data_IF_767853548316
#
_entry.id   IF_767853548316
#
_cell.length_a   1.000
_cell.length_b   1.000
_cell.length_c   1.000
_cell.angle_alpha   90.00
_cell.angle_beta   90.00
_cell.angle_gamma   90.00
#
_symmetry.space_group_name_H-M   'P 1'
#
loop_
_entity.id
_entity.type
_entity.pdbx_description
1 polymer ?
#
# COMPACT_ATOMS: atom_id res chain seq x y z
N UNK A 1 16.85 -10.74 -38.23
CA UNK A 1 16.92 -9.73 -36.99
C UNK A 1 15.54 -8.70 -36.73
N UNK A 2 14.53 -8.32 -37.82
CA UNK A 2 13.63 -7.56 -37.78
C UNK A 2 12.81 -8.23 -36.32
N UNK A 3 12.49 -9.28 -36.26
CA UNK A 3 11.93 -10.10 -35.23
C UNK A 3 12.23 -9.89 -34.02
N UNK A 4 13.58 -10.10 -33.44
CA UNK A 4 14.15 -9.56 -32.50
C UNK A 4 13.86 -8.08 -31.85
N UNK A 5 13.93 -6.97 -33.16
CA UNK A 5 13.53 -5.49 -32.94
C UNK A 5 12.24 -5.31 -32.31
N UNK A 6 11.52 -5.98 -32.97
CA UNK A 6 9.65 -5.91 -32.49
C UNK A 6 9.58 -6.83 -31.07
N UNK A 7 10.36 -7.79 -30.15
CA UNK A 7 10.54 -8.08 -29.44
C UNK A 7 10.97 -7.25 -28.09
N UNK A 8 11.62 -6.59 -28.56
CA UNK A 8 12.72 -5.35 -27.73
C UNK A 8 11.39 -3.97 -27.38
N UNK A 9 10.71 -3.67 -28.56
CA UNK A 9 10.09 -2.88 -28.49
C UNK A 9 8.55 -3.08 -27.44
N UNK A 10 8.63 -4.38 -27.23
CA UNK A 10 7.33 -4.60 -26.64
C UNK A 10 7.39 -4.34 -25.48
N UNK A 11 8.88 -5.30 -25.00
CA UNK A 11 9.37 -5.30 -23.50
C UNK A 11 9.26 -3.78 -22.74
N UNK A 12 10.14 -2.43 -23.31
CA UNK A 12 10.32 -1.49 -23.13
C UNK A 12 8.81 -0.33 -23.11
N UNK A 13 7.47 -1.22 -23.77
CA UNK A 13 6.11 -0.53 -23.59
C UNK A 13 5.62 -0.49 -22.39
N UNK A 14 6.15 -2.32 -21.73
CA UNK A 14 5.09 -3.15 -21.02
C UNK A 14 5.33 -1.99 -19.41
N UNK A 15 6.74 -2.20 -19.40
CA UNK A 15 6.76 -1.39 -17.90
C UNK A 15 6.65 0.10 -17.52
N UNK A 16 6.60 0.68 -18.94
CA UNK A 16 5.56 2.20 -18.63
C UNK A 16 4.45 1.71 -18.02
N UNK A 17 3.50 1.11 -18.54
CA UNK A 17 2.24 0.68 -17.83
C UNK A 17 2.44 0.52 -16.54
N UNK A 18 2.77 -0.36 -15.75
CA UNK A 18 3.00 -0.10 -13.97
C UNK A 18 3.47 0.73 -13.53
N UNK A 19 4.45 1.62 -13.92
CA UNK A 19 5.21 2.78 -13.11
C UNK A 19 3.80 3.89 -13.06
N UNK A 20 2.68 4.04 -13.78
CA UNK A 20 1.39 5.16 -13.82
C UNK A 20 0.36 4.52 -12.67
N UNK A 21 0.33 3.12 -13.22
CA UNK A 21 -1.18 2.72 -12.33
C UNK A 21 -0.69 2.87 -10.61
N UNK A 22 0.65 2.65 -10.07
CA UNK A 22 0.75 2.70 -8.69
C UNK A 22 1.08 4.02 -8.63
N UNK A 23 1.65 4.91 -9.32
CA UNK A 23 1.44 6.65 -8.74
C UNK A 23 -0.37 7.09 -8.72
N UNK A 24 -1.06 6.68 -9.67
CA UNK A 24 -2.25 7.01 -9.30
C UNK A 24 -3.36 6.50 -8.26
N UNK A 25 -3.04 5.24 -7.49
CA UNK A 25 -2.69 4.62 -6.28
C UNK A 25 -2.89 5.06 -5.30
N UNK A 26 -1.53 5.51 -5.11
CA UNK A 26 -1.14 6.62 -4.07
C UNK A 26 -1.59 7.94 -3.94
N UNK A 27 -2.16 8.33 -5.10
CA UNK A 27 -2.84 9.92 -5.52
C UNK A 27 -3.96 9.30 -4.35
N UNK A 28 -4.34 8.60 -3.76
CA UNK A 28 -5.79 8.37 -3.46
C UNK A 28 -5.70 8.52 -1.57
N UNK A 29 -3.89 8.59 -1.38
CA UNK A 29 -3.69 8.94 0.36
C UNK A 29 -2.79 9.93 0.41
N UNK A 30 -2.06 10.53 -1.06
CA UNK A 30 -1.29 11.45 -0.52
C UNK A 30 -1.93 12.33 -2.17
N UNK A 31 -1.38 13.61 -1.35
CA UNK A 31 -1.43 14.64 -2.95
C UNK A 31 -0.63 14.84 -3.71
N UNK A 32 -0.76 15.25 -5.43
CA UNK A 32 0.18 15.28 -6.14
C UNK A 32 1.65 15.95 -5.74
N UNK A 33 1.71 16.94 -4.89
CA UNK A 33 2.58 17.98 -4.92
C UNK A 33 3.44 17.25 -3.62
N UNK A 34 2.89 16.50 -2.31
CA UNK A 34 3.52 15.66 -1.30
C UNK A 34 4.04 14.36 -1.94
N UNK A 35 3.70 14.16 -3.21
CA UNK A 35 4.43 12.98 -3.60
C UNK A 35 5.65 12.97 -4.71
N UNK A 36 5.19 14.50 -5.18
CA UNK A 36 6.65 15.22 -5.87
C UNK A 36 7.40 15.18 -5.15
N UNK A 37 7.09 15.69 -3.96
CA UNK A 37 8.43 16.02 -2.85
C UNK A 37 9.03 15.02 -2.23
N UNK A 38 7.97 13.81 -1.97
CA UNK A 38 8.90 12.80 -1.23
C UNK A 38 9.35 12.47 -2.46
N UNK A 39 9.36 11.96 -3.71
CA UNK A 39 10.05 11.89 -4.65
C UNK A 39 11.63 12.38 -4.91
N UNK A 40 11.71 13.87 -4.66
CA UNK A 40 12.67 14.36 -4.84
C UNK A 40 13.44 14.72 -3.32
N UNK A 41 12.90 14.49 -2.33
CA UNK A 41 13.22 14.58 -1.14
C UNK A 41 14.30 13.61 -0.78
N UNK A 42 13.29 12.29 -0.74
CA UNK A 42 13.25 10.85 0.03
C UNK A 42 13.25 10.16 -1.33
N UNK A 43 13.87 9.74 -1.81
CA UNK A 43 13.23 8.90 -2.92
C UNK A 43 13.77 7.23 -2.15
N UNK A 44 14.02 6.70 -1.40
CA UNK A 44 14.02 5.98 -0.72
C UNK A 44 12.61 5.21 0.04
N UNK A 45 11.91 6.42 0.25
CA UNK A 45 10.64 6.48 1.17
C UNK A 45 9.56 6.32 -0.20
N UNK A 46 10.32 7.33 -1.48
CA UNK A 46 8.94 7.21 -2.36
C UNK A 46 8.65 5.43 -2.89
N UNK A 47 10.43 4.61 -2.47
CA UNK A 47 9.94 3.28 -3.40
C UNK A 47 9.46 2.71 -1.98
N UNK A 48 9.64 2.91 -0.89
CA UNK A 48 9.00 2.31 0.40
C UNK A 48 7.17 2.59 -0.19
N UNK A 49 6.58 3.86 -0.45
CA UNK A 49 4.81 4.00 -0.39
C UNK A 49 4.83 2.87 -1.75
N UNK A 50 6.08 2.70 -2.76
CA UNK A 50 4.86 1.63 -4.36
C UNK A 50 5.20 0.41 -3.62
N UNK A 51 6.37 0.16 -2.56
CA UNK A 51 6.04 -1.36 -1.79
C UNK A 51 4.86 -1.47 -1.15
N UNK A 52 4.43 -0.35 -0.39
CA UNK A 52 3.72 -0.73 0.22
C UNK A 52 1.71 -0.63 0.29
N UNK A 53 1.97 -0.44 -1.46
CA UNK A 53 0.72 -0.17 -2.12
C UNK A 53 0.00 -1.93 -1.82
N UNK A 54 0.67 -3.17 -2.13
CA UNK A 54 0.25 -4.30 -2.38
C UNK A 54 0.75 -4.89 -0.82
N UNK A 55 1.82 -4.60 -0.51
CA UNK A 55 2.45 -5.02 1.17
C UNK A 55 1.63 -4.30 2.72
N UNK A 56 1.33 -3.03 2.51
CA UNK A 56 1.10 -2.22 3.04
C UNK A 56 -0.29 -2.95 4.09
N UNK A 57 -0.92 -3.44 3.96
CA UNK A 57 -2.11 -4.29 4.84
C UNK A 57 -2.05 -5.89 5.09
N UNK A 58 -2.81 -6.43 5.86
CA UNK A 58 -2.75 -7.34 6.29
C UNK A 58 -3.95 -7.41 7.23
N UNK A 59 -4.83 -8.73 7.47
CA UNK A 59 -5.91 -9.10 8.15
C UNK A 59 -5.41 -9.82 9.34
N UNK A 60 -5.94 -9.19 10.37
CA UNK A 60 -6.11 -10.28 11.94
C UNK A 60 -7.34 -10.11 12.16
N UNK A 61 -7.45 -11.74 12.77
CA UNK A 61 -8.28 -11.78 13.54
C UNK A 61 -8.84 -11.34 14.38
N UNK A 62 -10.21 -10.31 14.14
CA UNK A 62 -11.00 -10.29 15.69
C UNK A 62 -11.44 -10.63 16.56
N UNK A 63 -11.01 -10.48 18.00
CA UNK A 63 -11.20 -10.89 19.05
C UNK A 63 -12.00 -9.94 20.21
N UNK A 64 -12.75 -10.14 20.17
CA UNK A 64 -13.75 -9.14 21.39
C UNK A 64 -13.20 -9.15 22.61
N UNK A 65 -12.22 -9.67 23.30
CA UNK A 65 -12.15 -9.42 24.51
C UNK A 65 -10.99 -8.79 24.56
N UNK A 66 -9.85 -9.11 23.19
CA UNK A 66 -8.96 -8.43 23.45
C UNK A 66 -8.95 -6.58 22.75
N UNK A 67 -9.79 -6.71 21.08
CA UNK A 67 -10.05 -5.56 20.84
C UNK A 67 -11.88 -4.98 20.89
N UNK A 68 -12.36 -5.64 21.95
CA UNK A 68 -13.92 -4.73 22.37
C UNK A 68 -13.76 -3.85 22.94
N UNK A 69 -12.67 -3.35 24.15
CA UNK A 69 -12.25 -1.82 24.38
C UNK A 69 -11.54 -1.35 23.82
N UNK A 70 -10.74 -1.44 22.51
CA UNK A 70 -10.11 -1.10 21.66
C UNK A 70 -10.91 0.06 20.53
N UNK A 71 -11.18 1.48 20.82
CA UNK A 71 -12.25 2.56 20.03
C UNK A 71 -11.36 2.20 18.99
N UNK A 72 -11.97 1.26 17.94
CA UNK A 72 -11.37 1.24 16.57
C UNK A 72 -12.07 1.86 15.63
N UNK A 73 -11.71 2.56 14.63
CA UNK A 73 -12.67 2.67 13.51
C UNK A 73 -12.96 2.25 12.82
N UNK A 74 -13.96 2.05 12.49
CA UNK A 74 -15.09 0.96 11.35
C UNK A 74 -14.50 1.26 10.12
N UNK A 75 -14.66 0.42 9.10
CA UNK A 75 -14.97 0.28 7.95
C UNK A 75 -15.76 -0.30 7.50
N UNK A 76 -16.91 0.10 7.37
CA UNK A 76 -18.10 -0.67 6.97
C UNK A 76 -18.87 -1.45 5.54
N UNK A 77 -17.70 -1.08 4.66
CA UNK A 77 -18.20 -1.28 3.59
C UNK A 77 -16.85 -2.29 2.75
N UNK A 78 -16.18 -2.20 3.60
CA UNK A 78 -14.95 -3.60 3.30
C UNK A 78 -14.80 -5.30 3.54
N UNK A 79 -15.28 -5.46 2.32
CA UNK A 79 -15.61 -7.32 2.04
C UNK A 79 -14.34 -7.85 1.66
N UNK A 80 -13.13 -7.50 1.72
CA UNK A 80 -11.83 -8.11 1.43
C UNK A 80 -10.97 -7.05 1.69
N UNK A 81 -9.49 -7.65 1.83
CA UNK A 81 -8.32 -6.88 2.18
C UNK A 81 -7.96 -5.87 1.35
N UNK A 82 -8.18 -4.59 2.42
CA UNK A 82 -8.21 -3.17 1.58
C UNK A 82 -6.60 -3.06 1.16
N UNK A 83 -6.37 -2.29 0.40
CA UNK A 83 -5.15 -1.45 0.19
C UNK A 83 -5.21 -0.30 1.06
N UNK A 84 -4.28 0.03 1.69
CA UNK A 84 -4.15 1.33 2.33
C UNK A 84 -5.00 2.86 1.69
N UNK A 85 -4.52 2.55 0.34
CA UNK A 85 -5.18 3.56 -0.92
C UNK A 85 -6.68 3.62 -1.09
N UNK A 86 -6.98 2.40 -0.55
CA UNK A 86 -8.74 1.78 -0.85
C UNK A 86 -9.43 2.86 0.68
N UNK A 87 -8.39 2.82 1.81
CA UNK A 87 -9.16 3.06 2.73
C UNK A 87 -8.74 4.60 3.09
N UNK A 88 -7.76 5.36 2.06
CA UNK A 88 -7.57 6.64 2.06
C UNK A 88 -6.82 7.30 3.14
N UNK A 89 -5.80 6.13 3.73
CA UNK A 89 -5.04 6.19 4.86
C UNK A 89 -3.21 6.72 4.32
N UNK A 90 -2.47 7.14 5.51
CA UNK A 90 -1.34 7.35 4.74
C UNK A 90 -0.57 6.30 5.56
N UNK A 91 0.64 6.05 5.06
CA UNK A 91 1.83 4.75 6.10
C UNK A 91 2.26 5.57 7.23
N UNK A 92 1.77 5.38 8.26
CA UNK A 92 2.56 6.35 9.53
C UNK A 92 4.11 5.36 10.06
N UNK A 93 4.23 6.15 10.95
CA UNK A 93 5.71 5.31 11.94
C UNK A 93 4.91 3.90 13.10
N UNK A 94 4.26 4.15 12.45
CA UNK A 94 3.22 3.15 13.74
C UNK A 94 1.87 2.34 12.59
N UNK A 95 1.77 0.73 13.44
CA UNK A 95 0.67 0.48 12.84
C UNK A 95 -0.76 0.90 13.23
N UNK A 96 -1.62 0.83 11.88
CA UNK A 96 -2.72 1.38 12.26
C UNK A 96 -3.80 0.71 12.06
N UNK A 97 -4.99 0.44 13.32
CA UNK A 97 -5.84 -0.84 13.34
C UNK A 97 -7.25 0.21 13.25
N UNK A 98 -8.06 -0.97 12.25
CA UNK A 98 -8.94 -0.26 12.04
C UNK A 98 -10.23 -1.55 11.74
N UNK A 99 -11.53 -2.01 12.57
CA UNK A 99 -12.62 -2.75 12.36
C UNK A 99 -13.17 -2.94 11.22
N UNK A 100 -13.04 -4.01 10.32
CA UNK A 100 -14.13 -4.48 9.41
C UNK A 100 -15.08 -5.47 9.80
N UNK A 101 -16.18 -4.39 10.51
CA UNK A 101 -17.44 -5.46 10.29
C UNK A 101 -18.16 -6.52 9.45
N UNK A 102 -17.89 -6.45 7.89
CA UNK A 102 -18.79 -7.00 7.65
C UNK A 102 -18.02 -8.30 6.87
N UNK A 103 -17.10 -8.45 7.54
CA UNK A 103 -15.79 -9.54 7.26
C UNK A 103 -15.40 -10.08 8.69
N UNK A 104 -15.46 -9.59 10.04
CA UNK A 104 -15.65 -9.71 11.12
C UNK A 104 -13.72 -10.18 10.81
N UNK A 105 -13.22 -8.55 10.71
CA UNK A 105 -11.25 -9.05 11.01
C UNK A 105 -11.11 -7.32 11.32
N UNK A 106 -9.69 -7.69 11.74
CA UNK A 106 -9.10 -5.80 11.75
C UNK A 106 -8.17 -6.08 10.78
N UNK A 107 -8.48 -4.69 10.41
CA UNK A 107 -7.49 -4.05 8.94
C UNK A 107 -6.23 -3.70 9.74
N UNK A 108 -5.10 -4.33 9.52
CA UNK A 108 -3.76 -3.41 9.73
C UNK A 108 -3.47 -2.42 8.70
N UNK A 109 -3.08 -1.76 8.85
CA UNK A 109 -2.06 -0.63 8.07
C UNK A 109 -0.91 -0.90 8.50
N UNK A 110 0.24 -1.43 7.95
CA UNK A 110 1.32 -1.54 8.75
C UNK A 110 2.54 -0.33 8.47
N UNK A 111 3.52 -0.30 9.57
CA UNK A 111 4.13 0.89 9.94
C UNK A 111 5.23 1.26 8.68
N UNK A 112 5.99 2.64 8.33
CA UNK A 112 7.13 2.44 7.91
C UNK A 112 8.46 1.65 8.04
N UNK A 113 8.27 1.64 9.85
CA UNK A 113 9.46 0.59 10.15
C UNK A 113 9.06 -1.12 9.63
N UNK A 114 7.92 -1.59 9.85
CA UNK A 114 7.37 -3.00 9.52
C UNK A 114 7.93 -3.05 7.73
N UNK A 115 7.14 -2.05 7.36
CA UNK A 115 7.35 -2.32 6.23
C UNK A 115 8.48 -1.90 5.20
N UNK A 116 9.37 -1.18 5.96
CA UNK A 116 11.19 -1.12 5.26
C UNK A 116 11.75 -2.76 5.95
N UNK A 117 11.44 -3.28 7.13
CA UNK A 117 12.51 -4.41 6.83
C UNK A 117 11.47 -5.70 6.29
N UNK A 118 10.52 -6.08 5.77
CA UNK A 118 9.86 -6.94 5.20
C UNK A 118 10.17 -6.58 3.64
N UNK A 119 10.65 -4.90 3.31
CA UNK A 119 11.20 -5.28 1.84
C UNK A 119 12.60 -5.10 1.69
N UNK A 120 13.33 -5.43 2.93
CA UNK A 120 14.72 -5.74 2.93
C UNK A 120 15.50 -6.95 3.19
N UNK A 121 13.62 -8.15 3.70
CA UNK A 121 14.05 -9.44 3.61
C UNK A 121 13.62 -10.46 2.54
N UNK A 122 12.55 -9.74 1.63
CA UNK A 122 12.13 -9.95 0.23
C UNK A 122 13.27 -9.70 -0.73
N UNK A 123 14.75 -9.11 -0.32
CA UNK A 123 15.60 -9.15 -1.29
C UNK A 123 16.28 -10.64 -1.38
#
# INVERSE_FOLDING_TARGET
MQKLFSIFLFLILTTWGYSQNSKKLLLNSYSKKELELIKSTEPEKYDLLLFAIDHGTYLGVFDSEKHGQLKLKELPDITEKPRFTDIQVKIMPYNQYFYAPKINKIVVVKSEWVLKNEKLTEK
#
